data_IF_463568984334
#
_entry.id   IF_463568984334
#
_cell.length_a   1.000
_cell.length_b   1.000
_cell.length_c   1.000
_cell.angle_alpha   90.00
_cell.angle_beta   90.00
_cell.angle_gamma   90.00
#
_symmetry.space_group_name_H-M   'P 1'
#
loop_
_entity.id
_entity.type
_entity.pdbx_description
1 polymer ?
#
# COMPACT_ATOMS: atom_id res chain seq x y z
N UNK A 1 18.16 0.26 -22.00
CA UNK A 1 18.37 -0.71 -21.35
C UNK A 1 17.16 -1.20 -20.98
N UNK A 2 17.14 -2.62 -21.01
CA UNK A 2 15.67 -3.00 -20.81
C UNK A 2 15.78 -2.83 -19.14
N UNK A 3 14.55 -1.98 -18.11
CA UNK A 3 14.92 -1.86 -16.92
C UNK A 3 14.21 -3.29 -16.32
N UNK A 4 14.30 -3.09 -14.89
CA UNK A 4 13.97 -4.36 -14.37
C UNK A 4 12.33 -4.63 -13.67
N UNK A 5 11.56 -4.09 -14.63
CA UNK A 5 10.39 -3.95 -15.05
C UNK A 5 9.51 -5.41 -14.95
N UNK A 6 8.61 -5.60 -14.17
CA UNK A 6 8.05 -6.70 -13.24
C UNK A 6 9.17 -8.09 -13.57
N UNK A 7 10.11 -7.63 -12.46
CA UNK A 7 10.98 -8.84 -12.52
C UNK A 7 11.39 -9.60 -10.65
N UNK A 8 10.43 -8.66 -10.42
CA UNK A 8 10.47 -8.93 -8.41
C UNK A 8 8.97 -9.58 -8.63
N UNK A 9 8.90 -10.86 -7.71
CA UNK A 9 7.99 -11.17 -6.65
C UNK A 9 7.33 -10.47 -5.90
N UNK A 10 8.07 -9.91 -4.99
CA UNK A 10 7.76 -9.31 -3.52
C UNK A 10 7.90 -8.13 -3.30
N UNK A 11 7.33 -7.16 -2.83
CA UNK A 11 7.32 -6.23 -2.27
C UNK A 11 7.25 -5.58 -1.22
N UNK A 12 7.96 -5.26 0.08
CA UNK A 12 7.57 -4.77 1.12
C UNK A 12 7.23 -2.67 1.78
N UNK A 13 6.70 -2.39 2.10
CA UNK A 13 6.70 -1.05 2.00
C UNK A 13 6.46 -0.88 3.45
N UNK A 14 7.13 -0.55 3.94
CA UNK A 14 7.69 0.20 5.52
C UNK A 14 8.70 1.26 5.52
N UNK A 15 7.80 2.36 5.31
CA UNK A 15 8.78 3.87 4.83
C UNK A 15 8.16 5.13 5.59
N UNK A 16 8.93 5.95 4.90
CA UNK A 16 7.81 6.84 5.51
C UNK A 16 6.53 7.23 4.79
N UNK A 17 5.59 7.50 5.50
CA UNK A 17 3.68 7.53 5.28
C UNK A 17 3.82 8.43 4.24
N UNK A 18 4.37 9.61 3.79
CA UNK A 18 4.41 11.13 2.93
C UNK A 18 4.55 10.49 1.84
N UNK A 19 5.41 9.47 1.47
CA UNK A 19 5.46 8.94 0.54
C UNK A 19 5.52 7.50 -0.17
N UNK A 20 4.09 7.05 0.60
CA UNK A 20 3.55 5.10 0.27
C UNK A 20 2.91 5.38 -1.28
N UNK A 21 2.19 6.75 -1.29
CA UNK A 21 1.75 6.37 -2.88
C UNK A 21 2.60 6.55 -3.86
N UNK A 22 3.96 6.89 -3.42
CA UNK A 22 5.12 7.03 -4.71
C UNK A 22 5.81 5.35 -4.79
N UNK A 23 5.60 4.88 -3.55
CA UNK A 23 6.71 3.49 -3.27
C UNK A 23 5.51 2.64 -4.04
N UNK A 24 4.30 2.76 -3.74
CA UNK A 24 3.18 1.64 -3.88
C UNK A 24 3.21 1.71 -5.92
N UNK A 25 3.21 2.93 -6.77
CA UNK A 25 3.22 3.22 -7.65
C UNK A 25 5.08 2.24 -8.66
N UNK A 26 5.81 2.47 -7.86
CA UNK A 26 7.22 2.31 -8.72
C UNK A 26 7.36 0.65 -8.24
N UNK A 27 6.78 -0.01 -7.19
CA UNK A 27 6.13 -1.59 -6.96
C UNK A 27 5.72 -1.89 -7.42
N UNK A 28 4.35 -1.45 -7.68
CA UNK A 28 3.46 -2.27 -9.15
C UNK A 28 4.02 -1.91 -10.49
N UNK A 29 5.05 -1.04 -11.17
CA UNK A 29 5.88 -1.14 -12.51
C UNK A 29 7.05 -2.48 -11.96
N UNK A 30 7.74 -2.41 -11.06
CA UNK A 30 8.97 -3.69 -10.72
C UNK A 30 8.19 -4.55 -10.38
N UNK A 31 6.91 -5.20 -10.03
CA UNK A 31 6.35 -6.82 -9.96
C UNK A 31 5.67 -7.12 -10.41
N UNK A 32 5.87 -8.32 -10.46
CA UNK A 32 5.36 -9.38 -11.97
C UNK A 32 3.64 -9.25 -11.43
N UNK A 33 3.38 -9.37 -12.59
CA UNK A 33 1.54 -10.11 -12.52
C UNK A 33 1.88 -11.37 -11.57
N UNK A 34 0.84 -11.44 -11.06
CA UNK A 34 0.86 -12.26 -9.85
C UNK A 34 1.85 -12.19 -8.67
N UNK A 35 2.32 -11.34 -8.49
CA UNK A 35 3.06 -10.80 -7.79
C UNK A 35 2.92 -10.04 -6.04
N UNK A 36 3.45 -10.38 -4.94
CA UNK A 36 2.61 -9.56 -3.71
C UNK A 36 3.45 -8.22 -3.40
N UNK A 37 2.40 -7.03 -3.27
CA UNK A 37 3.10 -6.08 -2.05
C UNK A 37 2.14 -6.35 -1.20
N UNK A 38 3.26 -6.10 -0.01
CA UNK A 38 2.99 -5.92 1.41
C UNK A 38 2.81 -4.50 1.96
N UNK A 39 2.16 -4.05 2.98
CA UNK A 39 2.04 -2.23 3.01
C UNK A 39 1.88 -2.66 4.39
N UNK A 40 2.63 -2.16 5.31
CA UNK A 40 2.40 -2.15 6.83
C UNK A 40 2.04 -0.49 7.01
N UNK A 41 1.23 -0.81 8.62
CA UNK A 41 0.69 0.29 9.38
C UNK A 41 -0.09 1.05 8.76
N UNK A 42 -1.54 0.36 8.00
CA UNK A 42 -2.15 1.05 7.54
C UNK A 42 -3.02 1.11 8.26
N UNK A 43 -3.46 0.70 9.22
CA UNK A 43 -4.39 1.34 10.53
C UNK A 43 -4.51 2.36 11.22
N UNK A 44 -3.17 2.62 11.26
CA UNK A 44 -2.64 3.67 12.09
C UNK A 44 -2.80 4.34 13.35
N UNK A 45 -2.82 2.79 14.22
CA UNK A 45 -2.69 2.74 15.69
C UNK A 45 -4.99 3.07 15.84
N UNK A 46 -5.50 2.69 14.50
CA UNK A 46 -7.35 3.17 14.32
C UNK A 46 -7.08 4.41 14.20
N UNK A 47 -6.33 5.66 13.82
CA UNK A 47 -6.59 6.50 13.85
C UNK A 47 -7.69 6.77 12.80
N UNK A 48 -6.95 5.90 11.55
CA UNK A 48 -8.21 6.09 10.31
C UNK A 48 -9.50 6.03 10.43
N UNK A 49 -9.82 5.25 11.00
CA UNK A 49 -11.31 4.96 12.02
C UNK A 49 -11.61 5.75 11.88
N UNK A 50 -11.23 7.20 13.06
CA UNK A 50 -12.09 8.05 13.92
C UNK A 50 -11.82 9.66 13.30
N UNK A 51 -13.30 9.79 12.53
CA UNK A 51 -13.61 10.94 11.79
C UNK A 51 -13.15 12.62 12.10
N UNK A 52 -12.93 12.36 13.58
CA UNK A 52 -12.13 13.34 14.15
C UNK A 52 -10.95 13.62 14.11
N UNK A 53 -10.30 12.70 13.89
CA UNK A 53 -8.77 13.21 13.42
C UNK A 53 -8.36 13.85 12.17
N UNK A 54 -7.82 14.84 11.97
CA UNK A 54 -7.76 15.39 10.56
C UNK A 54 -6.56 15.47 10.32
N UNK A 55 -5.19 15.20 11.12
CA UNK A 55 -3.62 15.74 11.06
C UNK A 55 -3.39 15.20 9.55
N UNK A 56 -2.62 15.79 9.28
CA UNK A 56 -1.64 15.04 7.83
C UNK A 56 -1.87 13.66 7.52
N UNK A 57 -1.02 13.35 8.38
CA UNK A 57 -0.29 11.86 8.16
C UNK A 57 -1.52 11.06 7.89
N UNK A 58 -2.85 10.97 9.00
CA UNK A 58 -3.73 10.12 8.99
C UNK A 58 -4.59 10.43 8.07
N UNK A 59 -4.58 11.55 7.28
CA UNK A 59 -5.28 11.96 5.88
C UNK A 59 -5.18 11.47 4.81
N UNK A 60 -3.69 11.30 4.79
CA UNK A 60 -2.69 10.31 3.77
C UNK A 60 -3.03 9.18 3.95
N UNK A 61 -3.06 8.19 4.94
CA UNK A 61 -2.95 7.38 5.20
C UNK A 61 -4.37 6.69 4.77
N UNK A 62 -5.40 7.61 5.00
CA UNK A 62 -7.00 7.58 4.29
C UNK A 62 -6.98 6.98 2.98
N UNK A 63 -6.48 8.63 2.44
CA UNK A 63 -6.49 8.48 1.32
C UNK A 63 -5.70 7.63 0.53
N UNK A 64 -4.55 7.00 0.51
CA UNK A 64 -3.65 5.66 0.18
C UNK A 64 -4.77 4.46 0.44
N UNK A 65 -5.23 4.46 1.49
CA UNK A 65 -5.83 2.95 1.32
C UNK A 65 -7.52 2.61 0.76
N UNK A 66 -7.63 4.07 0.57
CA UNK A 66 -9.23 3.88 -0.17
C UNK A 66 -8.76 4.43 -1.90
N UNK A 67 -7.36 4.69 -2.24
CA UNK A 67 -6.55 3.86 -3.72
C UNK A 67 -6.20 3.29 -3.62
N UNK A 68 -6.20 2.15 -2.73
CA UNK A 68 -5.21 0.72 -2.92
C UNK A 68 -6.95 -0.14 -3.05
N UNK A 69 -8.34 0.39 -2.53
CA UNK A 69 -9.64 -0.25 -2.26
C UNK A 69 -9.99 -0.02 -3.87
N UNK A 70 -9.78 1.26 -4.18
CA UNK A 70 -9.76 1.68 -6.19
C UNK A 70 -9.47 0.92 -7.27
N UNK A 71 -8.30 0.61 -6.39
CA UNK A 71 -7.29 0.13 -7.70
C UNK A 71 -7.61 -1.07 -8.23
N UNK A 72 -7.66 -1.35 -9.62
CA UNK A 72 -8.84 -2.35 -10.44
C UNK A 72 -7.44 -3.26 -10.71
N UNK A 73 -5.74 -2.78 -10.44
CA UNK A 73 -4.98 -3.31 -11.03
C UNK A 73 -4.66 -4.40 -9.89
N UNK A 74 -4.97 -4.49 -8.64
CA UNK A 74 -5.08 -5.57 -7.55
C UNK A 74 -5.61 -6.11 -7.41
N UNK A 75 -5.56 -7.08 -6.81
CA UNK A 75 -6.37 -7.55 -5.71
C UNK A 75 -6.05 -7.34 -4.32
N UNK A 76 -6.69 -7.41 -3.11
CA UNK A 76 -6.37 -6.49 -1.74
C UNK A 76 -6.59 -7.40 -0.82
N UNK A 77 -6.39 -7.55 -0.19
CA UNK A 77 -6.63 -8.36 1.23
C UNK A 77 -6.20 -7.69 2.51
N UNK A 78 -6.69 -6.72 3.52
CA UNK A 78 -6.46 -6.25 5.09
C UNK A 78 -6.44 -7.20 6.07
N UNK A 79 -5.28 -7.77 6.48
CA UNK A 79 -5.16 -8.42 7.55
C UNK A 79 -5.07 -7.81 8.82
N UNK A 80 -5.34 -7.68 10.08
CA UNK A 80 -5.34 -7.70 11.10
C UNK A 80 -4.28 -7.93 12.08
N UNK A 81 -2.93 -7.93 11.37
CA UNK A 81 -1.84 -7.91 12.28
C UNK A 81 -0.90 -6.89 12.57
N UNK A 82 -0.49 -6.91 13.78
CA UNK A 82 -0.10 -5.25 14.35
C UNK A 82 -0.79 -4.13 14.34
N UNK A 83 -0.38 -2.88 13.52
CA UNK A 83 -1.23 -2.24 12.93
C UNK A 83 -1.40 -2.06 11.73
N UNK A 84 -1.99 -3.09 11.08
CA UNK A 84 -2.48 -3.64 9.86
C UNK A 84 -1.83 -3.56 8.66
N UNK A 85 -1.50 -4.61 8.15
CA UNK A 85 -0.88 -5.12 7.07
C UNK A 85 -1.78 -5.45 5.59
N UNK A 86 -1.69 -4.14 4.65
CA UNK A 86 -2.55 -4.55 2.88
C UNK A 86 -1.79 -5.59 2.23
N UNK A 87 -2.24 -6.63 1.58
CA UNK A 87 -1.53 -7.22 1.06
C UNK A 87 -2.03 -7.08 -0.41
N UNK A 88 -1.40 -6.95 -1.68
CA UNK A 88 -1.65 -6.45 -2.56
C UNK A 88 -1.46 -7.20 -3.66
N UNK A 89 -2.09 -8.26 -4.64
CA UNK A 89 -1.89 -8.78 -5.30
C UNK A 89 -1.84 -8.24 -6.89
N UNK A 90 -0.78 -8.11 -7.52
CA UNK A 90 -1.07 -7.43 -8.70
C UNK A 90 -1.90 -8.53 -9.79
N UNK A 91 -2.59 -7.90 -10.84
CA UNK A 91 -3.26 -8.86 -11.21
C UNK A 91 -2.70 -9.03 -12.87
#
# INVERSE_FOLDING_TARGET
>A
TAGEGGTFDFAFIDADKGNYENYYEQCLKLIRTGGLIAIDNVLWSGKVADREIEDNQTNKIRAFNRKLHEDSRITISLVPIADGLTLAIKN
#
